data_IF_896357457232
#
_entry.id   IF_896357457232
#
_cell.length_a   1.000
_cell.length_b   1.000
_cell.length_c   1.000
_cell.angle_alpha   90.00
_cell.angle_beta   90.00
_cell.angle_gamma   90.00
#
_symmetry.space_group_name_H-M   'P 1'
#
loop_
_entity.id
_entity.type
_entity.pdbx_description
1 polymer ?
#
# COMPACT_ATOMS: atom_id res chain seq x y z
N UNK A 1 22.45 -13.03 3.63
CA UNK A 1 24.05 -13.22 2.89
C UNK A 1 24.41 -11.81 2.79
N UNK A 2 24.87 -11.27 3.20
CA UNK A 2 25.34 -9.55 3.33
C UNK A 2 26.36 -9.31 1.84
N UNK A 3 25.60 -8.80 1.55
CA UNK A 3 26.48 -8.05 -0.11
C UNK A 3 27.12 -7.01 0.13
N UNK A 4 28.56 -6.62 -0.63
CA UNK A 4 28.77 -5.10 -0.12
C UNK A 4 29.19 -4.25 -1.25
N UNK A 5 28.51 -4.95 -2.59
CA UNK A 5 28.05 -3.96 -3.81
C UNK A 5 27.41 -4.41 -4.90
N UNK A 6 26.61 -4.05 -5.90
CA UNK A 6 25.58 -4.53 -6.77
C UNK A 6 25.95 -5.69 -7.29
N UNK A 7 27.16 -5.19 -7.95
CA UNK A 7 28.17 -6.55 -8.78
C UNK A 7 27.90 -8.41 -8.01
N UNK A 8 28.01 -8.33 -6.64
CA UNK A 8 27.94 -9.38 -5.51
C UNK A 8 26.54 -9.49 -5.69
N UNK A 9 25.46 -8.60 -5.36
CA UNK A 9 24.01 -8.93 -5.44
C UNK A 9 23.88 -9.99 -7.08
N UNK A 10 24.22 -9.06 -8.03
CA UNK A 10 23.98 -9.76 -9.54
C UNK A 10 24.60 -11.09 -9.77
N UNK A 11 25.76 -11.06 -9.28
CA UNK A 11 26.31 -12.46 -9.36
C UNK A 11 25.94 -13.91 -9.08
N UNK A 12 25.16 -13.37 -7.40
CA UNK A 12 24.71 -14.07 -6.01
C UNK A 12 23.20 -14.22 -6.98
N UNK A 13 22.63 -13.54 -7.38
CA UNK A 13 21.32 -13.78 -7.66
C UNK A 13 21.05 -14.37 -9.50
N UNK A 14 22.25 -14.70 -10.14
CA UNK A 14 22.52 -15.26 -11.35
C UNK A 14 21.69 -16.87 -11.65
N UNK A 15 20.83 -16.94 -12.31
CA UNK A 15 19.93 -18.18 -12.13
C UNK A 15 19.47 -18.41 -11.57
N UNK A 16 18.82 -17.45 -10.59
CA UNK A 16 17.76 -18.08 -9.68
C UNK A 16 16.68 -17.55 -9.52
N UNK A 17 15.38 -17.78 -9.28
CA UNK A 17 14.08 -17.92 -9.43
C UNK A 17 13.61 -16.11 -8.39
N UNK A 18 12.72 -15.81 -8.60
CA UNK A 18 12.23 -14.73 -7.54
C UNK A 18 10.86 -14.76 -7.41
N UNK A 19 10.03 -15.23 -6.32
CA UNK A 19 8.37 -14.75 -6.61
C UNK A 19 7.98 -13.83 -6.30
N UNK A 20 7.48 -12.59 -6.98
CA UNK A 20 6.51 -11.53 -6.34
C UNK A 20 5.72 -11.76 -6.29
N UNK A 21 5.01 -11.51 -5.07
CA UNK A 21 3.29 -11.48 -5.01
C UNK A 21 3.10 -10.39 -4.96
N UNK A 22 2.63 -9.97 -5.68
CA UNK A 22 1.54 -8.38 -6.21
C UNK A 22 0.09 -8.68 -6.40
N UNK A 23 -0.51 -7.48 -5.97
CA UNK A 23 -2.22 -7.84 -6.58
C UNK A 23 -2.41 -7.88 -8.02
N UNK A 24 -2.95 -8.59 -8.49
CA UNK A 24 -3.41 -9.32 -9.80
C UNK A 24 -4.02 -8.58 -10.40
N UNK A 25 -5.00 -7.85 -10.13
CA UNK A 25 -6.41 -7.21 -10.78
C UNK A 25 -6.22 -6.49 -11.69
N UNK A 26 -5.28 -5.92 -12.78
CA UNK A 26 -4.76 -5.05 -13.60
C UNK A 26 -4.34 -6.04 -14.51
N UNK A 27 -4.56 -6.06 -15.61
CA UNK A 27 -4.03 -7.00 -17.02
C UNK A 27 -3.17 -6.10 -17.32
N UNK A 28 -2.44 -5.07 -17.02
CA UNK A 28 -1.29 -3.96 -18.12
C UNK A 28 -0.73 -4.17 -16.92
N UNK A 29 -0.71 -4.18 -15.61
CA UNK A 29 0.33 -4.44 -15.17
C UNK A 29 1.31 -5.53 -15.01
N UNK A 30 -0.27 -6.74 -14.83
CA UNK A 30 0.81 -8.06 -15.02
C UNK A 30 1.55 -8.15 -16.31
N UNK A 31 1.36 -7.62 -17.58
CA UNK A 31 1.69 -7.54 -18.34
C UNK A 31 3.06 -7.20 -18.75
N UNK A 32 3.32 -5.92 -18.31
CA UNK A 32 4.42 -5.19 -18.02
C UNK A 32 5.39 -6.32 -17.08
N UNK A 33 4.79 -6.02 -15.57
CA UNK A 33 5.67 -7.32 -14.94
C UNK A 33 5.91 -8.72 -15.28
N UNK A 34 5.40 -9.31 -16.05
CA UNK A 34 5.73 -10.69 -16.61
C UNK A 34 6.23 -11.03 -18.12
N UNK A 35 5.97 -9.74 -18.50
CA UNK A 35 6.51 -9.59 -20.21
C UNK A 35 7.91 -8.97 -20.14
N UNK A 36 7.85 -7.52 -19.38
CA UNK A 36 9.10 -6.79 -20.06
C UNK A 36 9.57 -6.64 -18.68
N UNK A 37 9.44 -7.03 -17.85
CA UNK A 37 10.56 -6.66 -16.27
C UNK A 37 10.87 -8.14 -16.39
N UNK A 38 10.16 -9.10 -16.43
CA UNK A 38 10.36 -10.62 -16.51
C UNK A 38 11.27 -11.16 -17.44
N UNK A 39 11.05 -10.65 -19.06
CA UNK A 39 11.88 -10.87 -19.98
C UNK A 39 13.62 -10.35 -19.60
N UNK A 40 13.89 -8.37 -19.40
CA UNK A 40 14.93 -8.06 -19.13
C UNK A 40 15.86 -8.96 -17.75
N UNK A 41 15.08 -9.19 -17.00
CA UNK A 41 15.64 -10.04 -15.89
C UNK A 41 16.20 -11.38 -16.02
N UNK A 42 15.32 -12.22 -17.21
CA UNK A 42 15.65 -13.32 -17.95
C UNK A 42 17.07 -13.14 -18.74
N UNK A 43 17.41 -12.14 -19.83
CA UNK A 43 17.93 -12.06 -20.63
C UNK A 43 19.25 -11.50 -20.42
N UNK A 44 19.18 -10.57 -19.18
CA UNK A 44 20.30 -9.82 -18.32
C UNK A 44 21.30 -10.56 -17.60
N UNK A 45 20.34 -11.22 -16.97
CA UNK A 45 20.89 -12.12 -15.35
C UNK A 45 20.73 -13.22 -15.17
N UNK A 46 20.02 -13.77 -16.32
CA UNK A 46 19.45 -15.38 -16.33
C UNK A 46 18.72 -15.65 -14.93
N UNK A 47 18.06 -14.51 -14.53
CA UNK A 47 16.92 -14.38 -13.51
C UNK A 47 15.46 -14.72 -14.15
N UNK A 48 14.67 -15.68 -13.65
CA UNK A 48 13.64 -16.30 -13.78
C UNK A 48 12.31 -15.34 -13.01
N UNK A 49 11.54 -14.34 -12.91
CA UNK A 49 11.12 -13.90 -12.15
C UNK A 49 9.61 -14.50 -12.72
N UNK A 50 8.79 -14.80 -11.32
CA UNK A 50 7.45 -15.69 -11.05
C UNK A 50 6.46 -14.64 -10.28
N UNK A 51 5.61 -13.88 -11.10
CA UNK A 51 4.91 -13.24 -10.52
C UNK A 51 3.61 -14.25 -10.24
N UNK A 52 3.46 -13.51 -9.26
CA UNK A 52 2.39 -14.62 -7.90
C UNK A 52 1.35 -13.48 -7.64
N UNK A 53 -0.27 -13.63 -9.08
CA UNK A 53 -1.11 -13.10 -8.63
C UNK A 53 -1.83 -13.29 -7.27
N UNK A 54 -2.34 -11.82 -6.30
CA UNK A 54 -2.98 -12.27 -5.57
C UNK A 54 -3.94 -10.91 -5.38
N UNK A 55 -5.33 -11.52 -4.24
CA UNK A 55 -6.35 -10.47 -4.22
C UNK A 55 -6.06 -9.46 -3.23
N UNK A 56 -5.41 -9.83 -2.23
CA UNK A 56 -4.93 -8.67 -1.11
C UNK A 56 -3.66 -9.04 -0.60
N UNK A 57 -2.66 -8.01 -0.40
CA UNK A 57 -1.33 -8.48 0.02
C UNK A 57 -1.75 -9.06 1.35
N UNK A 58 -2.25 -8.86 1.80
CA UNK A 58 -2.21 -9.51 3.39
C UNK A 58 -1.81 -11.05 3.10
N UNK A 59 -2.85 -11.54 2.37
CA UNK A 59 -2.21 -13.35 1.73
C UNK A 59 -1.46 -13.20 2.16
N UNK A 60 -0.02 -12.68 1.09
CA UNK A 60 1.32 -12.45 1.42
C UNK A 60 1.94 -12.52 2.67
N UNK A 61 1.48 -11.56 3.58
CA UNK A 61 1.81 -11.06 4.67
C UNK A 61 1.25 -12.31 5.72
N UNK A 62 0.50 -13.15 5.11
CA UNK A 62 0.04 -14.51 6.25
C UNK A 62 0.79 -15.88 5.79
N UNK A 63 1.49 -15.72 4.41
CA UNK A 63 2.51 -16.92 4.43
C UNK A 63 3.68 -16.62 4.93
N UNK A 64 4.52 -15.52 4.98
CA UNK A 64 5.69 -15.13 5.73
C UNK A 64 5.13 -15.05 7.27
N UNK A 65 4.04 -14.53 7.85
CA UNK A 65 4.18 -15.01 9.71
C UNK A 65 3.68 -16.13 9.28
N UNK A 66 3.12 -17.04 8.99
CA UNK A 66 3.00 -18.86 9.04
C UNK A 66 4.37 -19.30 8.93
N UNK A 67 5.36 -19.56 7.68
CA UNK A 67 6.68 -19.51 7.50
C UNK A 67 8.02 -19.14 9.03
N UNK A 68 7.62 -17.71 9.01
CA UNK A 68 8.25 -17.54 10.34
C UNK A 68 8.22 -18.04 11.63
N UNK A 69 6.71 -18.22 11.55
CA UNK A 69 6.72 -19.41 12.85
C UNK A 69 6.70 -20.67 12.66
N UNK A 70 6.63 -21.70 11.41
CA UNK A 70 7.46 -22.46 11.20
C UNK A 70 8.66 -22.95 11.38
N UNK A 71 9.92 -21.48 11.56
CA UNK A 71 11.30 -21.37 11.67
C UNK A 71 11.84 -21.72 9.96
N UNK A 72 10.69 -21.33 9.14
CA UNK A 72 11.24 -21.24 7.62
C UNK A 72 12.14 -19.93 7.69
N UNK A 73 13.42 -19.57 7.43
CA UNK A 73 13.59 -18.04 7.76
C UNK A 73 14.56 -17.60 5.97
N UNK A 74 15.01 -18.58 5.48
CA UNK A 74 15.67 -18.76 3.99
C UNK A 74 15.24 -18.93 2.99
N UNK A 75 14.14 -19.99 3.32
CA UNK A 75 13.85 -20.89 2.13
C UNK A 75 12.26 -20.69 1.75
N UNK A 76 11.63 -19.68 2.37
CA UNK A 76 10.66 -19.25 2.43
C UNK A 76 9.78 -18.99 0.92
N UNK A 77 8.24 -18.76 0.48
CA UNK A 77 7.54 -18.87 -0.57
C UNK A 77 7.78 -17.32 -1.23
N UNK A 78 7.70 -16.57 -0.42
CA UNK A 78 8.10 -15.36 -0.61
C UNK A 78 8.89 -14.74 -0.91
N UNK A 79 9.67 -13.91 -2.06
CA UNK A 79 10.68 -13.03 -2.16
C UNK A 79 10.28 -11.80 -2.48
N UNK A 80 9.92 -11.32 -3.11
CA UNK A 80 9.53 -9.89 -2.69
C UNK A 80 7.42 -9.92 -2.79
N UNK A 81 7.16 -8.55 -2.23
CA UNK A 81 5.83 -7.92 -2.17
C UNK A 81 5.76 -7.10 -2.72
N UNK A 82 4.70 -6.75 -3.53
CA UNK A 82 3.96 -5.25 -3.80
C UNK A 82 3.20 -4.99 -2.76
N UNK A 83 3.62 -3.90 -1.54
CA UNK A 83 2.93 -4.28 -0.02
C UNK A 83 2.97 -2.55 0.21
N UNK A 84 2.07 -1.99 1.55
CA UNK A 84 1.72 -0.66 1.44
C UNK A 84 0.78 -1.10 2.81
N UNK A 85 0.96 0.51 3.69
CA UNK A 85 -0.07 0.87 4.45
C UNK A 85 0.15 -0.34 5.40
N UNK A 86 -1.08 -1.16 6.46
CA UNK A 86 -1.21 -1.61 7.40
C UNK A 86 -0.45 -3.12 7.27
N UNK A 87 -0.29 -3.43 6.31
CA UNK A 87 0.89 -4.71 5.52
C UNK A 87 2.12 -4.65 5.82
N UNK A 88 2.62 -3.26 5.47
CA UNK A 88 3.86 -3.25 5.59
C UNK A 88 4.34 -2.88 6.77
N UNK A 89 3.35 -2.12 7.61
CA UNK A 89 3.40 -1.86 9.03
C UNK A 89 3.66 -3.29 9.63
N UNK A 90 2.58 -4.13 9.70
CA UNK A 90 2.53 -5.69 10.29
C UNK A 90 4.11 -6.30 9.69
N UNK A 91 4.56 -6.17 8.51
CA UNK A 91 6.10 -6.59 8.08
C UNK A 91 6.99 -6.65 8.86
N UNK A 92 7.03 -4.75 9.17
CA UNK A 92 7.72 -4.16 9.58
C UNK A 92 8.16 -4.45 11.57
N UNK A 93 6.86 -4.37 11.83
CA UNK A 93 6.70 -4.62 13.89
C UNK A 93 6.92 -6.28 13.62
N UNK A 94 6.55 -6.85 12.80
CA UNK A 94 6.89 -7.92 12.79
C UNK A 94 8.55 -9.11 13.06
N UNK A 95 9.44 -7.65 12.43
CA UNK A 95 10.63 -8.44 11.72
C UNK A 95 10.87 -9.40 10.66
N UNK A 96 10.09 -9.07 9.98
CA UNK A 96 9.88 -9.93 8.73
C UNK A 96 10.46 -9.27 7.36
N UNK A 97 10.42 -7.96 7.09
CA UNK A 97 11.24 -7.39 6.17
C UNK A 97 13.15 -7.74 6.00
N UNK A 98 13.53 -7.64 4.88
CA UNK A 98 14.77 -7.37 4.66
C UNK A 98 14.66 -6.14 4.46
N UNK A 99 16.09 -5.28 5.68
CA UNK A 99 16.00 -3.71 4.99
C UNK A 99 17.68 -3.24 5.33
N UNK A 100 18.37 -2.41 4.87
CA UNK A 100 19.60 -1.87 5.15
C UNK A 100 20.00 -2.07 3.57
N UNK A 101 19.37 -2.38 2.29
CA UNK A 101 19.57 -2.64 1.18
C UNK A 101 19.62 -1.60 0.03
N UNK A 102 19.31 -0.54 0.91
CA UNK A 102 19.16 0.88 -0.23
C UNK A 102 20.56 1.46 -0.88
N UNK A 103 21.65 1.43 -0.54
CA UNK A 103 23.01 1.83 -0.78
C UNK A 103 23.47 0.77 -1.79
N UNK A 104 22.88 -0.78 -1.54
CA UNK A 104 23.57 -1.48 -2.54
C UNK A 104 22.70 -0.89 -4.07
N UNK A 105 21.46 -0.62 -4.21
CA UNK A 105 21.00 -0.47 -5.78
C UNK A 105 21.15 0.83 -6.20
N UNK A 106 21.72 0.42 -7.48
CA UNK A 106 22.59 1.85 -8.20
C UNK A 106 21.59 2.45 -8.66
N UNK A 107 20.18 2.66 -7.98
CA UNK A 107 19.57 3.74 -8.74
C UNK A 107 18.33 4.69 -7.65
N UNK A 108 19.32 3.94 -6.23
CA UNK A 108 19.04 4.59 -5.02
C UNK A 108 19.53 6.40 -4.91
N UNK A 109 20.14 6.57 -5.96
CA UNK A 109 20.36 8.10 -5.98
C UNK A 109 19.15 8.87 -6.83
N UNK A 110 18.74 8.12 -7.43
CA UNK A 110 17.34 8.69 -8.10
C UNK A 110 16.17 8.49 -7.41
N UNK A 111 15.82 8.41 -5.48
CA UNK A 111 14.89 8.55 -5.32
C UNK A 111 15.26 9.41 -4.28
N UNK A 112 14.27 10.28 -4.47
CA UNK A 112 14.19 11.70 -3.60
C UNK A 112 13.79 11.31 -1.88
N UNK A 113 14.53 10.54 -1.11
CA UNK A 113 14.36 10.28 0.15
C UNK A 113 14.19 11.41 1.63
N UNK A 114 14.31 12.48 0.68
CA UNK A 114 13.95 13.84 1.62
C UNK A 114 12.64 14.06 1.46
N UNK A 115 11.68 13.46 0.11
CA UNK A 115 10.65 13.44 0.67
C UNK A 115 9.55 12.74 1.41
N UNK A 116 8.93 13.67 2.13
CA UNK A 116 8.23 12.93 3.06
C UNK A 116 7.01 11.58 2.43
N UNK A 117 6.37 12.34 1.56
CA UNK A 117 5.62 10.74 0.71
C UNK A 117 6.01 9.75 0.16
N UNK A 118 7.66 9.99 0.27
CA UNK A 118 8.45 8.85 -0.34
C UNK A 118 8.93 7.88 1.05
N UNK A 119 9.57 8.82 1.88
CA UNK A 119 10.20 8.06 3.03
C UNK A 119 9.21 7.89 3.73
N UNK A 120 8.18 7.73 4.31
CA UNK A 120 7.35 7.03 4.51
C UNK A 120 5.96 6.41 4.15
N UNK A 121 5.77 4.89 4.23
CA UNK A 121 4.51 4.39 4.19
C UNK A 121 3.44 4.88 5.25
N UNK A 122 2.44 5.23 4.85
CA UNK A 122 1.11 5.94 5.40
C UNK A 122 1.59 5.87 6.53
N UNK A 123 2.56 6.90 6.93
CA UNK A 123 2.90 7.26 8.29
C UNK A 123 4.12 6.95 8.76
N UNK A 124 4.60 5.32 8.52
CA UNK A 124 5.20 5.23 8.70
C UNK A 124 7.00 5.09 8.18
N UNK A 125 7.91 5.55 8.98
CA UNK A 125 9.13 5.67 8.06
C UNK A 125 9.41 4.12 7.34
N UNK A 126 9.86 4.23 6.38
CA UNK A 126 10.30 3.16 5.25
C UNK A 126 11.48 2.38 5.69
N UNK A 127 12.56 3.15 6.45
CA UNK A 127 14.10 3.08 6.78
C UNK A 127 14.38 1.88 6.29
N UNK A 128 14.58 2.14 5.06
CA UNK A 128 15.46 1.32 3.72
C UNK A 128 14.66 -0.19 4.03
N UNK A 129 13.52 -0.22 4.35
CA UNK A 129 12.88 -1.64 4.53
C UNK A 129 12.03 -2.01 2.99
N UNK A 130 11.80 -0.82 2.25
CA UNK A 130 10.99 -1.13 1.14
C UNK A 130 11.71 0.11 0.18
N UNK A 131 11.23 -0.13 -1.13
CA UNK A 131 11.62 0.97 -1.84
C UNK A 131 10.20 1.34 -2.65
N UNK A 132 10.70 2.83 -3.60
CA UNK A 132 9.38 3.30 -4.51
C UNK A 132 8.85 2.54 -5.49
N UNK A 133 7.80 1.66 -5.83
CA UNK A 133 7.55 0.97 -6.96
C UNK A 133 6.81 1.73 -8.49
N UNK A 134 5.97 2.68 -7.70
CA UNK A 134 5.21 3.77 -8.21
C UNK A 134 4.56 5.07 -7.53
N UNK A 135 3.64 5.77 -7.79
CA UNK A 135 3.06 7.10 -6.86
C UNK A 135 1.44 6.98 -7.80
N UNK A 136 0.62 6.51 -6.56
CA UNK A 136 -0.84 6.43 -6.87
C UNK A 136 -1.55 6.98 -6.10
N UNK A 137 -2.88 7.65 -6.08
CA UNK A 137 -3.34 8.47 -5.15
C UNK A 137 -4.86 8.16 -4.92
N UNK A 138 -5.70 8.11 -3.58
CA UNK A 138 -7.11 7.84 -3.67
C UNK A 138 -7.88 9.27 -3.78
N UNK A 139 -8.71 8.98 -5.41
CA UNK A 139 -9.29 9.87 -5.96
C UNK A 139 -10.66 9.67 -5.66
N UNK A 140 -12.06 10.56 -5.46
CA UNK A 140 -13.11 10.20 -6.19
C UNK A 140 -13.44 9.72 -7.37
N UNK A 141 -14.43 9.42 -7.96
CA UNK A 141 -14.74 9.17 -9.31
C UNK A 141 -16.42 9.50 -9.41
N UNK A 142 -16.70 10.44 -10.57
CA UNK A 142 -17.61 10.58 -11.03
C UNK A 142 -18.41 10.59 -12.43
N UNK A 143 -19.58 10.41 -11.99
CA UNK A 143 -20.22 10.79 -13.63
C UNK A 143 -20.59 12.11 -14.26
N UNK A 144 -19.54 12.69 -15.01
CA UNK A 144 -20.01 14.09 -15.49
C UNK A 144 -20.81 14.36 -15.98
N UNK A 145 -21.57 12.98 -16.79
CA UNK A 145 -23.26 13.28 -17.01
C UNK A 145 -24.14 13.57 -16.47
N UNK A 146 -24.36 13.19 -15.10
CA UNK A 146 -25.28 13.21 -13.87
C UNK A 146 -24.58 14.19 -12.65
N UNK A 147 -23.63 14.38 -12.42
CA UNK A 147 -23.20 15.41 -11.19
C UNK A 147 -22.01 16.64 -12.15
N UNK A 148 -22.80 17.63 -12.35
CA UNK A 148 -22.63 18.72 -12.52
C UNK A 148 -21.46 19.39 -12.02
N UNK A 149 -21.90 19.62 -10.53
CA UNK A 149 -21.44 20.27 -9.73
C UNK A 149 -20.27 18.88 -8.62
N UNK A 150 -19.96 18.20 -8.72
CA UNK A 150 -19.36 17.15 -7.83
C UNK A 150 -18.60 17.95 -6.47
N UNK A 151 -18.79 17.66 -5.40
CA UNK A 151 -18.06 17.83 -3.83
C UNK A 151 -16.41 17.67 -3.85
N UNK A 152 -16.39 18.90 -3.47
CA UNK A 152 -14.81 19.25 -3.50
C UNK A 152 -13.68 18.63 -1.95
N UNK A 153 -14.81 18.62 -1.72
CA UNK A 153 -13.80 18.51 0.34
C UNK A 153 -15.02 17.22 1.02
N UNK A 154 -14.56 16.88 1.97
CA UNK A 154 -15.33 15.91 3.23
C UNK A 154 -16.47 16.75 3.20
N UNK A 155 -16.83 18.01 3.98
CA UNK A 155 -17.91 18.68 4.11
C UNK A 155 -18.83 18.46 3.41
N UNK A 156 -18.63 18.97 2.04
CA UNK A 156 -19.23 19.09 0.42
C UNK A 156 -19.84 17.55 0.36
N UNK A 157 -19.07 16.41 0.62
CA UNK A 157 -19.12 15.66 0.10
C UNK A 157 -20.43 15.15 1.55
N UNK A 158 -20.65 15.49 2.76
CA UNK A 158 -21.40 15.02 3.32
C UNK A 158 -22.71 15.83 3.39
N UNK A 159 -22.70 16.98 2.92
CA UNK A 159 -23.83 17.60 2.14
C UNK A 159 -24.57 16.96 0.81
N UNK A 160 -23.62 17.23 0.00
CA UNK A 160 -24.01 16.36 -1.60
C UNK A 160 -24.69 14.73 -1.35
N UNK A 161 -23.97 14.12 -0.28
CA UNK A 161 -24.62 12.65 0.10
C UNK A 161 -26.32 12.79 0.36
N UNK A 162 -26.35 13.74 1.76
CA UNK A 162 -27.79 14.00 2.00
C UNK A 162 -28.60 14.54 1.28
N UNK A 163 -28.11 15.46 0.36
CA UNK A 163 -28.64 15.79 -0.91
C UNK A 163 -29.51 14.75 -1.97
N UNK A 164 -28.79 13.83 -2.33
CA UNK A 164 -28.45 12.80 -3.24
C UNK A 164 -28.66 11.51 -2.70
N UNK A 165 -29.98 11.03 -2.16
CA UNK A 165 -29.05 9.64 -1.56
C UNK A 165 -29.60 8.62 -2.40
N UNK A 166 -28.67 7.54 -2.24
CA UNK A 166 -28.35 6.75 -2.82
C UNK A 166 -27.40 6.68 -4.36
N UNK A 167 -26.53 8.01 -3.65
CA UNK A 167 -26.27 8.29 -5.47
C UNK A 167 -24.36 7.63 -5.23
N UNK A 168 -24.20 7.63 -3.84
CA UNK A 168 -22.71 7.59 -3.49
C UNK A 168 -22.51 6.10 -2.44
N UNK A 169 -21.56 5.52 -2.60
CA UNK A 169 -21.03 4.50 -1.76
C UNK A 169 -19.31 4.48 -1.92
N UNK A 170 -18.91 3.74 -0.81
CA UNK A 170 -17.52 3.22 -0.36
C UNK A 170 -17.47 2.23 -0.46
N UNK A 171 -16.37 1.21 -0.30
CA UNK A 171 -16.41 -0.13 -0.10
C UNK A 171 -16.32 -0.33 1.81
N UNK A 172 -16.58 -1.76 1.76
CA UNK A 172 -16.45 -1.96 3.25
C UNK A 172 -15.13 -1.73 4.39
N UNK A 173 -14.88 -1.54 4.68
CA UNK A 173 -13.46 -0.91 5.90
C UNK A 173 -12.43 -1.87 5.45
N UNK A 174 -12.87 -3.00 5.37
CA UNK A 174 -12.09 -4.87 5.33
C UNK A 174 -11.42 -4.16 3.56
N UNK A 175 -11.89 -3.56 2.67
CA UNK A 175 -11.39 -3.34 1.65
C UNK A 175 -10.20 -1.82 1.23
N UNK A 176 -8.93 -1.97 0.69
CA UNK A 176 -8.05 -1.30 1.11
C UNK A 176 -8.83 0.39 0.34
N UNK A 177 -9.54 0.21 -0.36
CA UNK A 177 -10.19 1.87 -0.86
C UNK A 177 -11.05 2.08 0.27
N UNK A 178 -11.80 1.31 0.99
CA UNK A 178 -12.75 1.57 2.17
C UNK A 178 -11.62 2.07 3.18
N UNK A 179 -10.80 1.36 3.43
CA UNK A 179 -10.20 1.76 4.86
C UNK A 179 -8.99 3.17 4.57
N UNK A 180 -9.00 3.22 2.86
CA UNK A 180 -8.70 4.57 2.93
C UNK A 180 -9.55 5.89 2.94
N UNK A 181 -10.83 5.61 2.32
CA UNK A 181 -11.89 6.47 2.68
C UNK A 181 -11.87 7.20 4.11
N UNK A 182 -12.06 5.89 5.27
CA UNK A 182 -12.36 5.97 6.18
C UNK A 182 -11.40 6.89 7.05
N UNK A 183 -10.09 6.64 6.60
CA UNK A 183 -8.61 7.50 6.88
C UNK A 183 -8.68 9.09 6.58
N UNK A 184 -9.64 9.25 5.77
CA UNK A 184 -9.53 10.62 4.69
C UNK A 184 -10.81 11.06 5.55
N UNK A 185 -11.69 10.51 6.35
CA UNK A 185 -12.96 11.39 6.96
C UNK A 185 -11.96 11.87 8.71
N UNK A 186 -11.28 10.15 9.36
CA UNK A 186 -9.97 10.85 9.97
C UNK A 186 -9.26 11.87 9.97
N UNK A 187 -8.40 12.18 8.44
CA UNK A 187 -8.36 13.28 8.59
C UNK A 187 -8.69 14.70 9.08
N UNK A 188 -10.28 14.90 8.27
CA UNK A 188 -11.19 15.91 8.16
C UNK A 188 -11.10 15.88 10.04
N UNK A 189 -11.33 14.69 10.54
CA UNK A 189 -12.25 14.77 12.06
C UNK A 189 -10.88 15.54 12.59
N UNK A 190 -9.60 14.82 12.34
CA UNK A 190 -8.39 15.63 13.13
C UNK A 190 -7.99 17.15 12.48
N UNK A 191 -8.86 17.92 11.34
CA UNK A 191 -8.63 19.15 11.22
C UNK A 191 -6.91 18.49 10.08
N UNK A 192 -6.85 17.99 9.78
CA UNK A 192 -5.86 17.25 8.46
C UNK A 192 -5.14 16.49 9.01
N UNK A 193 -4.24 16.07 7.67
CA UNK A 193 -3.85 14.75 7.92
C UNK A 193 -2.31 14.52 8.96
N UNK A 194 -1.55 16.06 8.58
CA UNK A 194 -0.52 15.98 10.25
C UNK A 194 -0.34 15.73 11.52
N UNK A 195 -2.14 15.79 11.61
CA UNK A 195 -2.24 15.50 13.24
C UNK A 195 -1.89 13.92 13.66
N UNK A 196 -2.08 13.09 12.62
CA UNK A 196 -2.20 11.64 12.57
C UNK A 196 -0.90 10.95 12.01
N UNK A 197 0.00 12.10 11.72
CA UNK A 197 1.24 11.09 11.32
C UNK A 197 2.13 10.73 12.81
N UNK A 198 2.99 9.96 12.64
CA UNK A 198 3.66 8.38 13.46
C UNK A 198 2.99 7.86 14.04
N UNK A 199 3.47 6.93 15.17
CA UNK A 199 2.92 5.69 15.53
C UNK A 199 1.31 6.28 16.21
N UNK A 200 0.96 5.23 16.62
CA UNK A 200 -0.17 4.83 17.06
C UNK A 200 -0.47 5.55 18.27
N UNK A 201 -1.03 7.08 18.85
CA UNK A 201 -1.66 7.51 20.44
C UNK A 201 -2.68 6.71 20.49
N UNK A 202 -2.99 6.43 21.34
CA UNK A 202 -4.55 6.17 22.05
C UNK A 202 -5.11 7.31 22.55
N UNK A 203 -4.67 8.36 22.90
CA UNK A 203 -5.59 9.48 23.19
C UNK A 203 -5.84 10.36 22.35
N UNK A 204 -5.01 10.74 21.39
CA UNK A 204 -5.62 11.19 19.75
C UNK A 204 -6.66 10.63 19.44
N UNK A 205 -6.80 8.88 18.89
CA UNK A 205 -7.65 8.19 18.72
C UNK A 205 -8.92 8.71 19.46
N UNK A 206 -8.55 8.35 20.47
CA UNK A 206 -10.20 8.85 21.76
C UNK A 206 -10.65 9.67 21.59
N UNK A 207 -10.15 11.15 21.06
CA UNK A 207 -10.63 12.37 21.19
C UNK A 207 -11.03 12.38 19.47
N UNK A 208 -10.58 11.77 18.17
CA UNK A 208 -10.83 12.15 17.31
C UNK A 208 -11.61 11.33 16.75
N UNK A 209 -11.95 9.73 17.19
CA UNK A 209 -12.24 8.64 16.67
C UNK A 209 -14.09 9.05 16.38
N UNK A 210 -14.85 9.09 17.82
CA UNK A 210 -15.82 9.64 18.06
C UNK A 210 -16.56 10.56 17.07
N UNK A 211 -15.65 11.85 16.25
CA UNK A 211 -15.77 12.85 15.96
C UNK A 211 -16.05 12.28 14.09
N UNK A 212 -15.09 11.00 14.05
CA UNK A 212 -15.11 10.48 12.54
C UNK A 212 -16.48 9.71 12.40
N UNK A 213 -16.59 8.71 13.10
CA UNK A 213 -17.70 7.75 13.64
C UNK A 213 -19.00 8.55 13.54
N UNK A 214 -19.49 9.39 13.88
CA UNK A 214 -20.31 10.42 13.85
C UNK A 214 -20.44 11.00 12.75
N UNK A 215 -19.47 11.55 11.64
CA UNK A 215 -19.79 11.80 10.20
C UNK A 215 -19.91 10.48 9.12
N UNK A 216 -19.04 9.44 10.01
CA UNK A 216 -19.51 8.06 8.65
C UNK A 216 -21.23 7.79 9.01
N UNK A 217 -21.81 7.56 10.35
CA UNK A 217 -22.92 7.16 10.66
C UNK A 217 -24.06 8.16 10.33
N UNK A 218 -24.01 9.76 10.17
CA UNK A 218 -24.71 10.57 10.15
C UNK A 218 -24.63 10.48 8.28
N UNK A 219 -23.81 9.55 7.54
CA UNK A 219 -23.82 9.52 5.66
C UNK A 219 -24.52 7.89 5.90
N UNK A 220 -24.53 7.55 6.44
CA UNK A 220 -24.81 5.64 6.27
C UNK A 220 -26.17 5.83 5.79
N UNK A 221 -27.39 6.47 6.33
CA UNK A 221 -28.59 6.27 6.26
C UNK A 221 -28.99 6.75 4.54
N UNK A 222 -27.99 7.85 4.08
CA UNK A 222 -27.78 8.08 2.59
C UNK A 222 -27.38 7.34 1.56
N UNK A 223 -26.05 6.22 2.06
CA UNK A 223 -25.46 5.65 0.77
C UNK A 223 -26.13 4.66 -0.25
N UNK A 224 -25.67 4.42 -1.26
CA UNK A 224 -26.04 3.35 -1.91
C UNK A 224 -25.64 1.64 -1.59
N UNK A 225 -27.17 0.98 -1.25
CA UNK A 225 -27.01 -0.18 -0.58
C UNK A 225 -26.40 -0.02 0.58
N UNK A 226 -27.03 0.40 1.80
CA UNK A 226 -26.76 0.24 3.07
C UNK A 226 -26.56 -0.93 3.53
#
# INVERSE_FOLDING_TARGET
PTFKNWEEVVDGARGGTANWFMWGGADNINEYVSGFIGSELKDRYNITLKRVGINDTAEAVNIVIGEKQAGIDDTGAVDMIWINGGNFRTMKQGDLLFCGYHDLLPNNKLVNWQDPSIANDFGLPVEECEVPWNRAQFAFAYDSARTENPPKSIPELIDWVKENPGEFTYPAATDFNGSVFIRHVFYHAAGGPDALLGDFDQEKFDEIAPKAWSILNEMEPYLWRE
#
